data_IF_947176747899
#
_entry.id   IF_947176747899
#
_cell.length_a   1.000
_cell.length_b   1.000
_cell.length_c   1.000
_cell.angle_alpha   90.00
_cell.angle_beta   90.00
_cell.angle_gamma   90.00
#
_symmetry.space_group_name_H-M   'P 1'
#
loop_
_entity.id
_entity.type
_entity.pdbx_description
1 polymer ?
#
# COMPACT_ATOMS: atom_id res chain seq x y z
N UNK A 1 -6.19 -20.27 -11.33
CA UNK A 1 -4.53 -19.37 -11.38
C UNK A 1 -4.80 -18.91 -9.58
N UNK A 2 -3.39 -19.06 -9.14
CA UNK A 2 -3.67 -19.43 -7.42
C UNK A 2 -3.24 -17.92 -7.38
N UNK A 3 -4.33 -17.84 -6.07
CA UNK A 3 -3.98 -16.34 -5.62
C UNK A 3 -2.58 -15.80 -5.21
N UNK A 4 -2.34 -15.36 -5.37
CA UNK A 4 -0.85 -14.23 -4.99
C UNK A 4 -1.08 -13.54 -4.33
N UNK A 5 -1.95 -12.38 -3.85
CA UNK A 5 -2.19 -11.63 -2.30
C UNK A 5 -2.37 -10.23 -3.05
N UNK A 6 -2.31 -9.24 -2.36
CA UNK A 6 -2.07 -7.84 -2.32
C UNK A 6 -1.63 -7.06 -3.02
N UNK A 7 -1.48 -5.98 -3.11
CA UNK A 7 -0.94 -4.52 -2.83
C UNK A 7 -1.91 -3.47 -2.40
N UNK A 8 -1.29 -2.80 -1.14
CA UNK A 8 -1.85 -2.12 -0.79
C UNK A 8 -1.44 -0.44 -0.85
N UNK A 9 -2.36 0.24 -1.37
CA UNK A 9 -1.93 1.52 -1.41
C UNK A 9 -3.15 2.65 -0.99
N UNK A 10 -2.23 3.71 -0.36
CA UNK A 10 -3.37 4.53 -0.25
C UNK A 10 -3.86 6.18 -1.22
N UNK A 11 -4.86 6.84 -0.82
CA UNK A 11 -5.13 7.84 -2.09
C UNK A 11 -3.95 8.96 -1.12
N UNK A 12 -3.59 8.84 0.43
CA UNK A 12 -2.95 9.19 1.09
C UNK A 12 -1.93 8.75 2.14
N UNK A 13 -0.83 9.65 2.94
CA UNK A 13 -0.28 9.26 4.21
C UNK A 13 -1.38 9.27 5.38
N UNK A 14 -1.57 7.98 6.62
CA UNK A 14 -3.03 8.26 7.51
C UNK A 14 -3.79 7.83 7.19
N UNK A 15 -4.16 7.73 5.86
CA UNK A 15 -5.29 6.99 5.37
C UNK A 15 -5.79 5.34 6.27
N UNK A 16 -4.73 4.74 7.43
CA UNK A 16 -5.17 3.68 7.65
C UNK A 16 -4.97 2.62 6.99
N UNK A 17 -4.01 2.54 5.99
CA UNK A 17 -3.45 1.09 4.97
C UNK A 17 -2.90 0.09 6.22
N UNK A 18 -2.05 0.48 6.84
CA UNK A 18 -1.57 -0.41 7.84
C UNK A 18 -3.07 -1.29 8.43
N UNK A 19 -3.45 -0.31 8.93
CA UNK A 19 -4.80 -1.26 9.22
C UNK A 19 -5.95 -2.15 9.27
N UNK A 20 -5.65 -1.70 7.75
CA UNK A 20 -6.49 -2.58 6.31
C UNK A 20 -5.83 -3.75 5.97
N UNK A 21 -4.36 -3.81 5.65
CA UNK A 21 -3.50 -4.27 5.61
C UNK A 21 -3.15 -5.52 6.42
N UNK A 22 -3.38 -5.18 8.02
CA UNK A 22 -3.19 -6.30 8.99
C UNK A 22 -4.75 -7.40 8.89
N UNK A 23 -5.63 -5.96 8.81
CA UNK A 23 -7.29 -6.50 8.85
C UNK A 23 -7.24 -7.85 7.76
N UNK A 24 -6.44 -7.43 6.57
CA UNK A 24 -6.53 -8.48 5.04
C UNK A 24 -5.73 -9.45 5.49
N UNK A 25 -4.37 -9.57 6.35
CA UNK A 25 -3.36 -10.47 6.64
C UNK A 25 -4.03 -11.63 8.01
N UNK A 26 -4.64 -10.79 8.63
CA UNK A 26 -5.61 -11.86 9.72
C UNK A 26 -6.47 -12.55 9.19
N UNK A 27 -7.46 -11.90 8.23
CA UNK A 27 -8.22 -12.58 7.36
C UNK A 27 -7.60 -14.07 6.55
N UNK A 28 -6.80 -13.83 5.72
CA UNK A 28 -5.96 -14.75 4.96
C UNK A 28 -5.06 -15.89 6.40
N UNK A 29 -4.67 -15.20 7.00
CA UNK A 29 -4.32 -16.46 8.27
C UNK A 29 -5.48 -17.08 8.71
N UNK A 30 -6.43 -16.37 8.80
CA UNK A 30 -7.91 -17.31 9.13
C UNK A 30 -8.41 -18.35 8.49
N UNK A 31 -7.71 -18.48 7.18
CA UNK A 31 -8.34 -19.27 6.40
C UNK A 31 -7.21 -20.40 5.88
N UNK A 32 -5.85 -20.40 6.96
CA UNK A 32 -5.08 -21.48 6.90
C UNK A 32 -3.96 -21.16 5.39
N UNK A 33 -4.49 -19.85 4.75
CA UNK A 33 -2.98 -19.24 3.70
C UNK A 33 -1.70 -19.08 4.34
N UNK A 34 -1.12 -18.83 5.15
CA UNK A 34 0.21 -18.58 5.83
C UNK A 34 0.38 -17.75 4.83
N UNK A 35 0.07 -16.23 4.81
CA UNK A 35 0.28 -15.22 4.37
C UNK A 35 1.45 -14.38 4.62
N UNK A 36 2.61 -14.02 3.53
CA UNK A 36 4.10 -13.20 4.07
C UNK A 36 3.36 -11.65 3.94
N UNK A 37 3.93 -10.47 4.88
CA UNK A 37 3.98 -9.75 4.26
C UNK A 37 5.26 -8.63 4.10
N UNK A 38 4.84 -7.38 3.37
CA UNK A 38 6.15 -6.71 3.00
C UNK A 38 6.19 -5.26 2.40
N UNK A 39 6.52 -4.52 3.66
CA UNK A 39 6.79 -3.36 3.55
C UNK A 39 7.98 -2.66 3.18
N UNK A 40 7.84 -2.55 1.70
CA UNK A 40 9.15 -2.08 1.14
C UNK A 40 10.01 -0.88 1.57
N UNK A 41 9.65 -0.05 1.94
CA UNK A 41 10.02 0.98 2.71
C UNK A 41 9.71 1.38 4.00
N UNK A 42 9.56 1.83 5.04
CA UNK A 42 9.25 2.68 6.13
C UNK A 42 9.92 3.58 6.62
N UNK A 43 9.26 4.89 6.29
CA UNK A 43 10.13 6.16 7.35
C UNK A 43 9.50 6.44 8.28
N UNK A 44 10.17 7.62 9.02
CA UNK A 44 9.76 7.59 10.45
C UNK A 44 9.72 7.41 11.19
N UNK A 45 10.87 5.45 11.45
CA UNK A 45 11.22 4.72 12.11
C UNK A 45 12.12 4.54 12.83
N UNK A 46 12.50 3.65 13.98
CA UNK A 46 13.44 3.34 14.36
C UNK A 46 14.34 1.83 13.22
N UNK A 47 15.30 1.86 12.74
CA UNK A 47 15.50 0.96 11.60
C UNK A 47 15.05 -0.35 12.53
N UNK A 48 15.46 -1.03 13.77
CA UNK A 48 15.39 -2.20 14.22
C UNK A 48 13.69 -1.99 14.86
N UNK A 49 13.20 -1.26 14.75
CA UNK A 49 11.59 -1.20 15.20
C UNK A 49 10.39 -0.66 13.67
N UNK A 50 10.27 -0.84 12.80
CA UNK A 50 9.30 -0.31 11.72
C UNK A 50 7.96 -0.99 12.53
N UNK A 51 7.26 -0.27 13.04
CA UNK A 51 5.86 -0.32 13.51
C UNK A 51 5.00 -0.90 12.82
N UNK A 52 4.97 -0.26 11.85
CA UNK A 52 4.04 -1.01 10.47
C UNK A 52 3.72 -2.37 10.17
N UNK A 53 5.07 -2.55 9.19
CA UNK A 53 5.71 -3.57 9.01
C UNK A 53 5.77 -4.68 10.18
N UNK A 54 6.18 -4.53 11.21
CA UNK A 54 6.01 -5.25 12.67
C UNK A 54 4.47 -6.00 13.02
N UNK A 55 3.73 -4.66 12.84
CA UNK A 55 2.19 -4.86 12.93
C UNK A 55 1.27 -5.54 11.61
N UNK A 56 1.92 -5.70 10.47
CA UNK A 56 1.70 -6.61 9.47
C UNK A 56 2.01 -8.15 9.25
N UNK A 57 3.00 -8.20 10.26
CA UNK A 57 4.12 -9.50 10.50
C UNK A 57 3.06 -10.27 11.32
N UNK A 58 2.67 -9.56 12.38
CA UNK A 58 2.21 -10.32 13.71
C UNK A 58 0.52 -10.53 13.31
N UNK A 59 -0.23 -9.89 12.65
CA UNK A 59 -1.28 -9.82 11.32
C UNK A 59 -1.28 -11.38 10.48
N UNK A 60 0.09 -11.47 9.87
CA UNK A 60 0.14 -12.42 9.51
C UNK A 60 0.53 -13.89 10.31
N UNK A 61 1.01 -13.71 11.33
CA UNK A 61 1.36 -14.95 12.22
C UNK A 61 2.22 -15.25 11.88
N UNK A 62 3.17 -14.64 11.51
CA UNK A 62 4.05 -14.76 10.30
C UNK A 62 5.67 -14.61 10.99
N UNK A 63 7.04 -15.25 11.19
CA UNK A 63 8.03 -14.73 11.62
C UNK A 63 9.48 -15.07 10.95
N UNK A 64 8.59 -14.13 9.60
CA UNK A 64 9.62 -13.30 8.40
C UNK A 64 10.77 -12.72 8.87
N UNK A 65 12.22 -13.03 8.43
CA UNK A 65 13.43 -11.83 8.95
C UNK A 65 12.45 -10.65 8.81
N UNK A 66 13.30 -9.38 9.02
CA UNK A 66 12.98 -8.39 9.23
C UNK A 66 13.33 -7.84 7.75
N UNK A 67 14.74 -8.11 7.08
CA UNK A 67 15.41 -7.90 5.95
C UNK A 67 14.37 -8.04 5.15
N UNK A 68 13.74 -9.34 5.07
CA UNK A 68 12.34 -9.66 3.98
C UNK A 68 11.01 -9.25 4.03
N UNK A 69 11.13 -8.89 5.40
CA UNK A 69 9.35 -7.51 5.67
C UNK A 69 9.68 -6.34 5.17
N UNK A 70 10.99 -5.64 5.62
CA UNK A 70 10.86 -4.85 6.01
C UNK A 70 12.52 -4.02 5.13
N UNK A 71 12.61 -4.14 3.82
CA UNK A 71 14.43 -4.20 3.04
C UNK A 71 14.87 -2.71 3.87
N UNK A 72 13.67 -1.52 3.67
CA UNK A 72 14.38 -0.55 3.72
C UNK A 72 13.60 0.59 5.11
N UNK A 73 14.49 1.10 5.79
CA UNK A 73 13.94 2.08 6.69
C UNK A 73 14.93 2.67 7.32
N UNK A 74 14.20 4.15 7.30
CA UNK A 74 14.39 5.65 7.37
C UNK A 74 14.44 5.88 8.83
N UNK A 75 15.04 7.01 8.80
CA UNK A 75 14.53 7.52 10.20
C UNK A 75 13.82 9.22 9.98
N UNK A 76 14.25 9.37 9.10
CA UNK A 76 14.02 10.95 8.52
C UNK A 76 12.52 10.47 8.00
N UNK A 77 11.24 11.11 8.59
CA UNK A 77 9.66 10.94 8.45
C UNK A 77 9.18 11.77 6.94
N UNK A 78 9.55 11.21 5.69
CA UNK A 78 9.43 11.82 4.72
C UNK A 78 9.22 10.86 3.70
N UNK A 79 9.14 11.62 2.14
CA UNK A 79 9.04 10.67 1.34
C UNK A 79 10.00 9.75 0.82
N UNK A 80 9.88 8.11 0.85
CA UNK A 80 10.73 6.99 0.48
C UNK A 80 12.37 7.34 0.04
N UNK A 81 12.23 8.36 -0.91
CA UNK A 81 13.28 9.09 -2.32
C UNK A 81 13.89 10.31 -1.59
N UNK A 82 13.22 10.64 -0.16
CA UNK A 82 13.54 11.78 0.33
C UNK A 82 14.31 11.22 1.30
N UNK A 83 13.90 10.20 2.14
CA UNK A 83 14.57 9.75 3.17
C UNK A 83 15.69 9.27 2.88
N UNK A 84 15.88 8.32 1.81
CA UNK A 84 16.76 7.35 0.95
C UNK A 84 18.06 8.58 0.88
N UNK A 85 17.73 9.41 0.12
CA UNK A 85 18.82 10.71 -0.51
C UNK A 85 19.41 11.51 0.96
N UNK A 86 19.06 11.66 2.02
CA UNK A 86 19.09 12.45 2.81
C UNK A 86 19.83 10.98 4.05
N UNK A 87 19.98 10.11 3.72
CA UNK A 87 20.34 9.12 4.69
C UNK A 87 21.64 8.63 3.90
N UNK A 88 22.09 9.23 2.81
CA UNK A 88 23.10 8.85 1.84
C UNK A 88 22.38 7.36 0.97
N UNK A 89 21.30 6.41 1.07
CA UNK A 89 21.01 5.04 0.94
C UNK A 89 20.32 5.51 -0.49
N UNK A 90 20.02 3.80 -0.96
CA UNK A 90 18.95 3.65 -2.23
C UNK A 90 17.95 3.06 -2.04
N UNK A 91 16.45 2.83 -2.77
CA UNK A 91 15.70 1.87 -2.85
C UNK A 91 16.27 0.98 -3.79
N UNK A 92 16.59 -0.07 -3.66
CA UNK A 92 16.44 -1.04 -5.17
C UNK A 92 15.41 -1.87 -5.07
N UNK A 93 14.32 -1.33 -6.16
CA UNK A 93 13.46 -2.14 -7.11
C UNK A 93 13.71 -3.68 -7.28
N UNK A 94 14.82 -4.24 -7.62
CA UNK A 94 15.24 -5.24 -8.21
C UNK A 94 14.93 -6.31 -6.80
N UNK A 95 15.59 -5.69 -5.80
CA UNK A 95 15.41 -6.40 -4.70
C UNK A 95 14.16 -6.71 -3.94
N UNK A 96 12.95 -5.47 -3.89
CA UNK A 96 11.86 -5.78 -3.62
C UNK A 96 10.94 -7.03 -4.61
N UNK A 97 11.18 -6.97 -5.80
CA UNK A 97 10.56 -7.16 -7.00
C UNK A 97 10.89 -8.95 -6.63
N UNK A 98 12.27 -9.01 -5.99
CA UNK A 98 12.91 -10.29 -6.06
C UNK A 98 12.24 -10.97 -4.43
N UNK A 99 11.94 -10.01 -3.44
CA UNK A 99 10.97 -11.02 -2.88
C UNK A 99 9.70 -11.40 -2.89
N UNK A 100 9.44 -10.90 -4.06
CA UNK A 100 7.84 -11.02 -4.33
C UNK A 100 7.68 -11.98 -5.42
N UNK A 101 8.77 -12.17 -5.89
CA UNK A 101 9.14 -13.64 -7.07
C UNK A 101 9.11 -14.60 -6.23
N UNK A 102 9.96 -14.55 -4.86
CA UNK A 102 10.44 -15.51 -3.98
C UNK A 102 9.51 -16.08 -3.44
N UNK A 103 8.53 -15.30 -2.83
CA UNK A 103 7.22 -15.77 -2.08
C UNK A 103 6.45 -17.17 -2.30
N UNK A 104 7.04 -17.92 -1.60
CA UNK A 104 6.00 -19.39 -1.73
C UNK A 104 4.05 -19.03 -1.15
N UNK A 105 4.04 -18.61 -0.31
CA UNK A 105 2.43 -17.85 0.26
C UNK A 105 1.71 -16.79 -0.43
N UNK A 106 0.79 -16.64 -0.79
CA UNK A 106 -0.17 -14.95 -0.78
C UNK A 106 0.83 -14.12 0.17
N UNK A 107 1.05 -12.80 -0.52
CA UNK A 107 2.21 -12.12 0.01
C UNK A 107 1.06 -10.79 -0.15
N UNK A 108 0.92 -10.16 0.69
CA UNK A 108 0.82 -8.44 1.36
C UNK A 108 1.78 -7.58 0.91
N UNK A 109 1.65 -6.63 0.25
CA UNK A 109 2.70 -5.86 -0.26
C UNK A 109 2.40 -4.19 0.01
N UNK A 110 2.58 -3.54 1.13
CA UNK A 110 2.00 -1.94 1.57
C UNK A 110 2.85 -1.24 1.07
N UNK A 111 2.14 -0.37 0.45
CA UNK A 111 3.41 1.12 -0.28
C UNK A 111 3.21 2.40 1.05
N UNK A 112 4.63 2.98 0.79
CA UNK A 112 4.90 4.17 1.63
C UNK A 112 3.91 5.51 1.23
N UNK A 113 2.54 5.69 1.98
CA UNK A 113 2.05 7.01 1.40
C UNK A 113 1.39 6.80 0.08
N UNK A 114 0.90 7.48 -0.65
CA UNK A 114 0.28 7.35 -2.01
C UNK A 114 0.36 6.78 -3.17
N UNK A 115 0.13 6.41 -4.26
CA UNK A 115 0.20 6.39 -5.43
C UNK A 115 1.73 7.04 -6.16
N UNK A 116 1.54 8.09 -6.31
CA UNK A 116 2.61 9.30 -7.12
C UNK A 116 3.94 9.69 -6.32
N UNK A 117 3.75 8.98 -4.84
CA UNK A 117 4.86 8.91 -4.06
C UNK A 117 6.29 8.34 -4.58
N UNK A 118 7.44 9.21 -4.25
CA UNK A 118 8.45 9.00 -4.88
C UNK A 118 9.08 8.11 -3.96
N UNK A 119 9.31 7.06 -4.99
CA UNK A 119 9.94 5.09 -4.33
C UNK A 119 11.35 5.51 -4.28
N UNK A 120 12.01 5.49 -5.53
CA UNK A 120 13.52 5.00 -5.93
C UNK A 120 14.00 6.43 -7.16
N UNK A 121 14.96 6.38 -7.54
CA UNK A 121 15.51 7.16 -8.60
C UNK A 121 16.37 5.76 -9.33
N UNK A 122 16.00 5.50 -10.30
CA UNK A 122 16.54 4.89 -11.43
C UNK A 122 17.09 5.04 -12.45
N UNK A 123 18.37 5.21 -13.50
CA UNK A 123 18.92 5.31 -14.41
C UNK A 123 18.09 5.03 -15.75
N UNK A 124 18.29 5.79 -16.61
CA UNK A 124 17.22 5.43 -17.59
C UNK A 124 17.74 4.55 -18.22
N UNK A 125 17.32 3.74 -18.77
CA UNK A 125 18.01 2.79 -20.02
C UNK A 125 18.52 3.59 -21.43
N UNK A 126 19.95 3.10 -21.86
CA UNK A 126 20.44 4.34 -23.14
C UNK A 126 19.41 4.08 -23.88
N UNK A 127 18.29 2.73 -24.31
CA UNK A 127 17.23 3.25 -25.09
C UNK A 127 16.12 4.91 -25.27
N UNK A 128 16.09 5.15 -23.98
CA UNK A 128 15.85 6.18 -23.76
C UNK A 128 16.01 7.73 -23.56
N UNK A 129 17.65 7.52 -23.70
CA UNK A 129 18.38 9.04 -23.66
C UNK A 129 18.14 9.03 -25.54
N UNK A 130 18.35 10.38 -25.79
CA UNK A 130 17.91 11.51 -26.78
C UNK A 130 19.74 11.50 -26.49
N UNK A 131 20.80 11.08 -27.41
CA UNK A 131 22.11 11.53 -27.32
C UNK A 131 22.61 13.07 -27.16
N UNK A 132 21.47 13.40 -27.83
CA UNK A 132 21.42 15.53 -27.56
C UNK A 132 21.14 16.07 -26.11
N UNK A 133 20.82 15.24 -25.39
CA UNK A 133 20.44 15.84 -23.85
C UNK A 133 21.12 15.28 -23.08
N UNK A 134 22.14 14.93 -23.41
CA UNK A 134 23.31 14.95 -22.22
C UNK A 134 23.28 13.53 -21.50
N UNK A 135 24.00 13.51 -20.33
CA UNK A 135 24.06 12.34 -19.81
C UNK A 135 22.81 12.22 -19.38
N UNK A 136 22.41 10.35 -18.77
CA UNK A 136 21.23 10.00 -19.12
C UNK A 136 20.90 10.44 -17.60
N UNK A 137 19.66 11.50 -17.23
CA UNK A 137 19.11 11.87 -16.69
C UNK A 137 18.11 10.77 -15.96
N UNK A 138 18.45 10.58 -14.36
CA UNK A 138 17.13 8.91 -13.72
C UNK A 138 15.79 9.71 -13.39
N UNK A 139 15.00 8.45 -13.94
CA UNK A 139 13.87 8.46 -13.47
C UNK A 139 13.20 8.79 -12.53
N UNK A 140 12.42 9.64 -11.33
CA UNK A 140 11.75 9.41 -10.52
C UNK A 140 10.51 7.61 -10.44
N UNK A 141 11.12 6.87 -9.63
CA UNK A 141 9.95 5.63 -9.70
C UNK A 141 9.16 5.86 -8.66
N UNK A 142 7.99 6.10 -8.52
CA UNK A 142 6.77 5.86 -7.57
C UNK A 142 6.27 4.53 -7.09
N UNK A 143 5.20 4.49 -6.16
CA UNK A 143 4.66 3.85 -6.18
C UNK A 143 3.26 3.01 -6.69
N UNK A 144 3.20 3.85 -7.68
CA UNK A 144 2.27 3.36 -8.78
C UNK A 144 2.98 2.41 -9.65
N UNK A 145 4.09 2.75 -10.42
CA UNK A 145 4.98 2.11 -10.68
C UNK A 145 5.68 0.75 -9.69
N UNK A 146 5.91 0.88 -9.11
CA UNK A 146 5.93 -0.35 -8.14
C UNK A 146 5.46 -1.35 -8.38
N UNK A 147 3.87 -1.12 -8.15
CA UNK A 147 2.71 -1.87 -8.24
C UNK A 147 2.36 -2.04 -9.68
N UNK A 148 2.94 -1.98 -10.83
CA UNK A 148 2.86 -2.18 -12.08
C UNK A 148 3.47 -3.28 -12.50
N UNK A 149 4.79 -2.95 -11.68
CA UNK A 149 6.17 -3.78 -11.77
C UNK A 149 5.37 -5.39 -10.62
N UNK A 150 5.02 -5.36 -9.83
CA UNK A 150 4.49 -6.80 -9.13
C UNK A 150 2.80 -7.34 -9.99
N UNK A 151 2.42 -6.55 -10.13
CA UNK A 151 0.82 -7.02 -10.80
C UNK A 151 0.25 -7.88 -10.06
N UNK A 152 0.21 -7.35 -8.53
CA UNK A 152 -0.96 -7.97 -7.87
C UNK A 152 -1.70 -7.04 -8.08
N UNK A 153 -3.21 -7.45 -7.59
CA UNK A 153 -4.05 -6.68 -7.14
C UNK A 153 -4.71 -5.99 -6.54
N UNK A 154 -4.56 -4.62 -6.70
CA UNK A 154 -4.56 -3.36 -5.89
C UNK A 154 -5.52 -2.97 -4.86
N UNK A 155 -5.41 -3.05 -3.69
CA UNK A 155 -6.72 -2.64 -2.52
C UNK A 155 -6.15 -1.19 -2.75
N UNK A 156 -7.12 -0.24 -2.85
CA UNK A 156 -6.87 1.38 -2.27
C UNK A 156 -7.38 1.52 -1.03
N UNK A 157 -6.53 2.35 -0.52
CA UNK A 157 -7.99 2.92 0.97
C UNK A 157 -7.51 4.24 0.45
N UNK A 158 -8.70 4.65 1.36
CA UNK A 158 -8.87 6.57 0.97
C UNK A 158 -9.63 6.45 2.49
N UNK A 159 -9.72 7.96 2.75
CA UNK A 159 -10.09 8.19 4.31
C UNK A 159 -11.50 8.05 3.71
N UNK A 160 -12.81 8.01 4.92
CA UNK A 160 -14.07 7.74 4.22
C UNK A 160 -14.52 8.96 5.04
N UNK A 161 -14.14 10.67 5.16
CA UNK A 161 -14.33 11.38 5.03
C UNK A 161 -14.15 12.79 4.07
N UNK A 162 -14.58 14.17 4.16
CA UNK A 162 -14.54 15.38 2.98
C UNK A 162 -12.97 14.98 2.16
N UNK A 163 -13.08 15.19 1.20
CA UNK A 163 -11.88 15.28 0.04
C UNK A 163 -11.76 13.91 -0.69
N UNK A 164 -12.63 12.68 -0.04
CA UNK A 164 -12.14 11.24 -0.75
C UNK A 164 -12.28 10.85 -1.67
N UNK A 165 -13.64 12.07 -1.95
CA UNK A 165 -14.28 11.97 -3.75
C UNK A 165 -13.04 11.92 -4.57
N UNK A 166 -12.59 13.09 -4.41
CA UNK A 166 -11.48 13.68 -5.55
C UNK A 166 -10.36 12.76 -5.57
N UNK A 167 -9.40 12.37 -3.83
CA UNK A 167 -8.01 11.73 -4.18
C UNK A 167 -8.71 9.91 -4.51
N UNK A 168 -10.20 9.33 -4.18
CA UNK A 168 -10.09 8.28 -4.86
C UNK A 168 -10.48 8.57 -6.70
N UNK A 169 -11.10 8.99 -6.89
CA UNK A 169 -11.07 9.11 -8.67
C UNK A 169 -9.93 9.17 -9.02
N UNK A 170 -8.96 10.47 -8.80
CA UNK A 170 -7.53 10.81 -9.13
C UNK A 170 -6.87 9.07 -8.90
N UNK A 171 -6.75 8.60 -8.15
CA UNK A 171 -6.25 7.52 -8.09
C UNK A 171 -6.85 6.38 -8.46
N UNK A 172 -8.27 6.03 -8.77
CA UNK A 172 -8.57 5.04 -9.25
C UNK A 172 -8.20 5.26 -11.14
N UNK A 173 -8.26 6.04 -11.91
CA UNK A 173 -7.71 6.68 -12.83
C UNK A 173 -6.21 6.50 -13.20
N UNK A 174 -5.43 6.95 -12.12
CA UNK A 174 -4.35 6.05 -12.15
C UNK A 174 -4.09 5.48 -12.75
N UNK A 175 -4.64 4.09 -11.29
CA UNK A 175 -4.66 3.03 -11.80
C UNK A 175 -4.72 2.15 -13.01
N UNK A 176 -6.06 3.10 -13.76
CA UNK A 176 -6.77 2.31 -15.11
C UNK A 176 -5.89 2.58 -16.12
N UNK A 177 -5.13 3.75 -16.08
CA UNK A 177 -4.17 4.15 -16.92
C UNK A 177 -3.15 3.22 -17.52
N UNK A 178 -2.69 2.75 -16.34
CA UNK A 178 -1.63 1.30 -16.19
C UNK A 178 -1.90 0.36 -16.59
N UNK A 179 -3.96 0.12 -16.40
CA UNK A 179 -4.21 -1.47 -16.41
C UNK A 179 -4.29 -2.12 -15.61
N UNK A 180 -3.41 -1.96 -14.44
CA UNK A 180 -3.66 -2.21 -13.30
C UNK A 180 -5.31 -3.10 -12.38
N UNK A 181 -5.23 -3.44 -12.03
CA UNK A 181 -6.43 -5.10 -11.49
C UNK A 181 -6.34 -4.45 -10.02
N UNK A 182 -7.40 -2.91 -9.92
CA UNK A 182 -8.59 -2.76 -8.36
C UNK A 182 -9.09 -3.60 -7.89
N UNK A 183 -8.53 -4.11 -6.94
CA UNK A 183 -9.66 -5.28 -6.17
C UNK A 183 -10.51 -4.78 -5.38
N UNK A 184 -10.60 -3.36 -5.00
CA UNK A 184 -11.60 -2.67 -4.04
C UNK A 184 -10.83 -1.03 -3.89
N UNK A 185 -11.90 -0.24 -3.72
CA UNK A 185 -11.50 0.87 -2.95
C UNK A 185 -11.95 0.65 -1.50
N UNK A 186 -11.30 1.07 -0.26
CA UNK A 186 -11.62 0.86 0.85
C UNK A 186 -11.38 2.22 1.68
N UNK A 187 -12.63 2.42 2.14
CA UNK A 187 -13.19 3.96 2.66
C UNK A 187 -12.86 3.55 4.72
N UNK A 188 -12.00 3.92 5.22
CA UNK A 188 -11.78 4.00 6.14
C UNK A 188 -12.03 5.22 7.42
N UNK A 189 -12.17 4.99 8.19
CA UNK A 189 -12.14 6.11 9.49
C UNK A 189 -11.01 5.73 10.44
N UNK A 190 -10.24 6.89 10.09
CA UNK A 190 -8.82 7.17 11.18
C UNK A 190 -9.46 7.87 12.30
N UNK A 191 -10.37 8.73 12.35
CA UNK A 191 -10.30 9.50 13.33
C UNK A 191 -12.30 9.16 13.79
N UNK A 192 -12.46 9.80 15.07
CA UNK A 192 -14.25 9.83 15.36
C UNK A 192 -14.02 10.84 14.91
N UNK A 193 -15.10 11.31 13.87
CA UNK A 193 -15.78 12.59 13.26
C UNK A 193 -17.59 12.02 13.28
N UNK A 194 -17.88 13.52 13.19
CA UNK A 194 -18.92 13.51 12.62
C UNK A 194 -19.58 14.29 11.18
N UNK A 195 -18.07 13.84 10.62
CA UNK A 195 -18.26 14.40 9.25
C UNK A 195 -19.28 14.08 8.57
N UNK A 196 -20.57 14.62 7.90
CA UNK A 196 -21.93 14.19 7.54
C UNK A 196 -21.74 13.53 5.87
N UNK A 197 -20.66 13.99 5.15
CA UNK A 197 -20.32 13.20 3.97
C UNK A 197 -20.19 12.12 4.04
N UNK A 198 -19.47 11.29 5.12
CA UNK A 198 -19.34 9.96 5.46
C UNK A 198 -19.98 8.83 4.78
N UNK A 199 -21.11 9.04 5.48
CA UNK A 199 -22.78 8.20 4.79
C UNK A 199 -22.90 8.05 3.47
N UNK A 200 -22.41 9.02 3.10
CA UNK A 200 -22.83 8.83 1.13
C UNK A 200 -21.61 9.04 0.50
N UNK A 201 -20.49 8.80 0.54
CA UNK A 201 -18.67 9.08 0.10
C UNK A 201 -18.77 7.64 -0.35
N UNK A 202 -19.10 6.65 0.16
CA UNK A 202 -19.11 5.03 -0.28
C UNK A 202 -20.09 4.88 -1.71
N UNK A 203 -20.97 5.36 -1.61
CA UNK A 203 -21.78 5.22 -2.92
C UNK A 203 -21.14 6.22 -4.34
N UNK A 204 -21.02 7.67 -3.97
CA UNK A 204 -20.48 8.74 -4.65
C UNK A 204 -19.23 8.20 -4.78
N UNK A 205 -18.43 7.35 -4.71
CA UNK A 205 -16.55 6.83 -5.14
C UNK A 205 -17.00 5.76 -5.94
N UNK A 206 -17.93 4.70 -5.47
CA UNK A 206 -18.76 3.86 -6.53
C UNK A 206 -19.29 4.51 -8.13
N UNK A 207 -20.11 5.48 -7.82
CA UNK A 207 -20.85 5.98 -8.83
C UNK A 207 -20.36 6.66 -9.84
N UNK A 208 -18.45 7.59 -9.32
CA UNK A 208 -17.74 7.90 -10.06
C UNK A 208 -16.75 7.26 -10.55
N UNK A 209 -16.02 6.21 -9.89
CA UNK A 209 -15.39 5.37 -10.42
C UNK A 209 -15.33 3.78 -11.17
N UNK A 210 -16.85 3.82 -11.19
CA UNK A 210 -16.88 2.13 -11.32
C UNK A 210 -16.96 1.08 -10.21
N UNK A 211 -15.37 1.29 -9.53
CA UNK A 211 -14.76 0.74 -8.60
C UNK A 211 -15.88 0.15 -7.68
N UNK A 212 -15.69 -1.14 -7.07
CA UNK A 212 -15.84 -1.89 -6.34
C UNK A 212 -15.99 -1.09 -5.19
N UNK A 213 -16.27 -0.44 -3.60
CA UNK A 213 -15.77 0.21 -2.53
C UNK A 213 -16.49 -0.45 -1.33
N UNK A 214 -15.77 -0.64 -0.79
CA UNK A 214 -15.87 -1.25 0.90
C UNK A 214 -15.95 -0.32 1.99
N UNK A 215 -16.38 0.09 2.77
CA UNK A 215 -17.21 1.03 4.23
C UNK A 215 -18.14 1.65 3.80
N UNK A 216 -17.83 2.85 4.58
CA UNK A 216 -16.60 3.38 5.36
C UNK A 216 -16.86 2.29 6.55
N UNK A 217 -15.61 2.25 6.84
CA UNK A 217 -15.06 1.15 8.18
C UNK A 217 -15.53 1.66 9.30
N UNK A 218 -15.99 1.15 10.19
CA UNK A 218 -15.99 2.17 11.60
C UNK A 218 -14.75 2.55 12.27
N UNK A 219 -15.57 3.71 13.11
CA UNK A 219 -13.95 3.80 13.92
C UNK A 219 -14.38 3.16 15.20
N UNK A 220 -13.22 2.34 15.39
CA UNK A 220 -12.99 1.72 16.78
C UNK A 220 -11.74 1.94 17.64
N UNK A 221 -12.09 2.81 19.07
CA UNK A 221 -10.48 2.84 19.53
C UNK A 221 -10.07 1.72 19.90
N UNK A 222 -10.45 0.82 20.44
CA UNK A 222 -9.49 -0.49 21.00
C UNK A 222 -9.36 -1.06 19.25
N UNK A 223 -7.47 -1.46 19.78
CA UNK A 223 -7.24 -1.65 18.60
C UNK A 223 -7.55 -3.26 18.11
N UNK A 224 -7.61 -4.12 18.89
CA UNK A 224 -8.24 -5.50 18.79
C UNK A 224 -9.88 -5.45 18.37
N UNK A 225 -10.87 -4.56 18.48
CA UNK A 225 -11.89 -4.76 18.33
C UNK A 225 -12.14 -3.91 17.05
N UNK A 226 -11.12 -2.93 16.68
CA UNK A 226 -10.95 -2.77 15.26
C UNK A 226 -10.40 -3.57 14.13
N UNK A 227 -9.19 -4.09 14.42
CA UNK A 227 -8.90 -5.28 13.51
C UNK A 227 -10.19 -6.15 13.30
N UNK A 228 -11.02 -6.75 14.19
CA UNK A 228 -12.03 -7.60 14.16
C UNK A 228 -12.82 -7.20 13.40
N UNK A 229 -13.49 -5.67 13.28
CA UNK A 229 -14.57 -5.22 12.39
C UNK A 229 -13.80 -4.90 11.19
N UNK A 230 -12.73 -4.36 10.85
CA UNK A 230 -12.27 -4.29 9.72
C UNK A 230 -12.08 -5.31 8.73
N UNK A 231 -11.48 -6.61 9.30
CA UNK A 231 -11.60 -8.28 9.36
C UNK A 231 -12.67 -8.52 8.84
N UNK A 232 -14.46 -7.88 9.37
CA UNK A 232 -15.24 -8.19 8.74
C UNK A 232 -15.24 -7.20 7.47
N UNK A 233 -15.09 -6.30 7.32
CA UNK A 233 -15.15 -5.51 5.88
C UNK A 233 -14.60 -5.89 4.78
N UNK A 234 -13.18 -6.68 5.06
CA UNK A 234 -12.23 -6.95 3.89
C UNK A 234 -12.90 -8.24 4.36
N UNK A 235 -13.45 -9.12 4.46
CA UNK A 235 -14.15 -10.37 4.57
C UNK A 235 -13.33 -10.96 2.95
N UNK A 236 -14.57 -10.25 2.00
CA UNK A 236 -15.04 -10.70 0.54
C UNK A 236 -13.95 -10.19 0.04
N UNK A 237 -12.80 -9.68 0.25
CA UNK A 237 -11.42 -9.72 -1.09
C UNK A 237 -10.58 -11.35 -0.32
N UNK A 238 -10.42 -11.73 0.51
CA UNK A 238 -9.91 -13.11 0.83
C UNK A 238 -10.73 -14.11 0.30
N UNK A 239 -12.04 -13.82 -0.09
CA UNK A 239 -13.19 -14.24 -0.47
C UNK A 239 -13.19 -15.85 -0.59
#
# INVERSE_FOLDING_TARGET
>A
MTFRGFFVAGTDTGVGKTEIGRAICARMALRGLHPLALKPVETGCEPDRPEDALALREACGSSQPLDELCPYRFRLPAAPLVAAEAEGRRVDLLRIEGLVQRAKAPILVEAAGGLMVPLAREPLSIDQVDPADGPPSAVIVTNLDLAERLQLPVVLVGRAGLGTLNHCALSVEALEQRDLLLAAVVLNRTQPDDDPTVASNARWVAEMTGARVLGPGPFVADARQRLLALGELVARLVG
#
